data_IF_104843976580
#
_entry.id   IF_104843976580
#
_cell.length_a   1.000
_cell.length_b   1.000
_cell.length_c   1.000
_cell.angle_alpha   90.00
_cell.angle_beta   90.00
_cell.angle_gamma   90.00
#
_symmetry.space_group_name_H-M   'P 1'
#
loop_
_entity.id
_entity.type
_entity.pdbx_description
1 polymer ?
#
# COMPACT_ATOMS: atom_id res chain seq x y z
N UNK A 1 -2.38 17.66 21.64
CA UNK A 1 -3.35 18.53 22.26
C UNK A 1 -3.34 17.27 23.96
N UNK A 2 -3.26 16.08 23.51
CA UNK A 2 -3.38 15.63 25.12
C UNK A 2 -2.39 15.98 26.29
N UNK A 3 -1.29 15.82 25.83
CA UNK A 3 0.12 16.76 26.35
C UNK A 3 -0.60 18.19 26.90
N UNK A 4 -0.62 18.66 26.18
CA UNK A 4 -1.17 20.83 26.93
C UNK A 4 -2.52 20.36 27.85
N UNK A 5 -3.29 19.02 27.42
CA UNK A 5 -4.46 19.08 28.48
C UNK A 5 -4.16 18.77 29.42
N UNK A 6 -3.27 17.80 29.98
CA UNK A 6 -2.41 17.17 30.57
C UNK A 6 -1.46 18.12 31.55
N UNK A 7 -0.87 18.86 30.89
CA UNK A 7 -0.60 20.24 31.62
C UNK A 7 -1.20 21.72 32.15
N UNK A 8 -2.86 21.83 31.85
CA UNK A 8 -3.47 22.47 32.48
C UNK A 8 -3.84 21.68 33.65
N UNK A 9 -3.69 20.60 33.97
CA UNK A 9 -4.66 19.72 34.69
C UNK A 9 -3.62 19.67 35.97
N UNK A 10 -2.17 19.72 36.12
CA UNK A 10 -1.50 19.88 36.65
C UNK A 10 -1.39 21.50 36.96
N UNK A 11 -1.39 22.44 36.26
CA UNK A 11 -1.34 23.53 36.60
C UNK A 11 -2.68 24.18 37.69
N UNK A 12 -3.82 23.30 37.55
CA UNK A 12 -4.85 23.28 38.32
C UNK A 12 -4.68 22.13 39.31
N UNK A 13 -4.05 22.27 39.77
CA UNK A 13 -3.76 21.13 41.40
C UNK A 13 -4.37 19.42 41.13
N UNK A 14 -4.12 19.08 39.83
CA UNK A 14 -3.62 18.05 39.97
C UNK A 14 -2.70 17.27 40.16
N UNK A 15 -2.19 16.43 41.17
CA UNK A 15 -0.52 15.98 41.37
C UNK A 15 0.26 15.20 39.65
N UNK A 16 0.74 15.50 39.49
CA UNK A 16 1.26 14.98 37.91
C UNK A 16 1.76 13.48 37.97
N UNK A 17 1.40 12.84 39.11
CA UNK A 17 1.54 11.43 38.84
C UNK A 17 0.19 10.54 38.48
N UNK A 18 -1.31 11.38 38.48
CA UNK A 18 -2.44 11.18 38.22
C UNK A 18 -2.63 11.33 37.16
N UNK A 19 -1.83 12.48 36.06
CA UNK A 19 -2.03 12.62 34.85
C UNK A 19 -0.90 12.10 33.92
N UNK A 20 -1.76 10.59 33.22
CA UNK A 20 -2.06 9.67 32.48
C UNK A 20 -1.95 10.46 30.75
N UNK A 21 -0.94 10.13 29.71
CA UNK A 21 -1.00 10.31 28.47
C UNK A 21 -1.19 8.57 28.03
N UNK A 22 -2.49 8.57 27.96
CA UNK A 22 -2.48 6.81 26.98
C UNK A 22 -2.44 6.77 26.16
N UNK A 23 -1.96 5.76 25.63
CA UNK A 23 -1.59 5.29 23.64
C UNK A 23 -2.79 4.38 23.60
N UNK A 24 -3.40 4.33 22.32
CA UNK A 24 -4.53 3.45 22.27
C UNK A 24 -3.52 2.16 21.88
N UNK A 25 -5.02 1.37 22.46
CA UNK A 25 -4.92 -0.43 22.74
C UNK A 25 -4.19 -0.52 23.92
N UNK A 26 -3.58 0.22 24.57
CA UNK A 26 -3.00 -0.01 26.22
C UNK A 26 -4.13 -0.03 27.37
N UNK A 27 -4.34 -0.97 27.72
CA UNK A 27 -4.97 -1.18 29.41
C UNK A 27 -4.72 -0.71 29.97
N UNK A 28 -5.28 -0.31 31.21
CA UNK A 28 -5.58 0.78 32.30
C UNK A 28 -6.00 -0.39 33.67
N UNK A 29 -5.65 -0.27 34.89
CA UNK A 29 -6.60 -0.93 35.70
C UNK A 29 -6.72 0.36 36.64
N UNK A 30 -7.87 0.29 37.15
CA UNK A 30 -8.05 1.29 38.70
C UNK A 30 -8.63 0.52 39.83
N UNK A 31 -7.53 0.80 40.70
CA UNK A 31 -8.38 -0.64 42.13
C UNK A 31 -7.64 0.43 43.19
N UNK A 32 -8.05 0.15 44.25
CA UNK A 32 -7.97 1.51 45.44
C UNK A 32 -7.83 2.25 45.45
N UNK A 33 -7.96 3.27 44.53
CA UNK A 33 -7.83 4.33 44.19
C UNK A 33 -6.17 4.60 43.17
N UNK A 34 -5.61 3.83 42.82
CA UNK A 34 -4.53 3.92 42.34
C UNK A 34 -4.87 3.63 40.64
N UNK A 35 -4.23 4.18 39.74
CA UNK A 35 -4.27 3.76 38.51
C UNK A 35 -2.97 3.19 38.06
N UNK A 36 -3.01 2.19 37.54
CA UNK A 36 -1.80 1.26 36.72
C UNK A 36 -1.63 1.07 35.53
N UNK A 37 -0.92 1.24 34.32
CA UNK A 37 -0.78 0.73 33.25
C UNK A 37 -0.22 -0.82 33.45
N UNK A 38 -1.57 -1.25 33.22
CA UNK A 38 -1.06 -3.31 32.78
C UNK A 38 0.02 -3.77 31.50
N UNK A 39 0.18 -4.82 31.19
CA UNK A 39 1.02 -5.36 30.07
C UNK A 39 0.15 -5.69 28.88
N UNK A 40 -1.48 -5.65 29.27
CA UNK A 40 -2.25 -6.02 28.35
C UNK A 40 -2.55 -5.00 27.37
N UNK A 41 -2.53 -5.58 25.99
CA UNK A 41 -2.97 -4.68 24.71
C UNK A 41 -4.34 -5.13 24.63
N UNK A 42 -5.12 -4.28 24.25
CA UNK A 42 -6.06 -4.38 23.13
C UNK A 42 -5.74 -4.05 21.86
N UNK A 43 -6.26 -5.34 20.46
CA UNK A 43 -6.35 -4.88 19.39
C UNK A 43 -7.28 -3.64 19.00
N UNK A 44 -6.36 -2.82 18.28
CA UNK A 44 -6.91 -1.41 17.94
C UNK A 44 -6.31 -1.08 16.34
N UNK A 45 -7.20 -0.48 15.40
CA UNK A 45 -7.03 -0.30 14.26
C UNK A 45 -8.05 0.67 13.70
N UNK A 46 -7.67 1.11 12.51
CA UNK A 46 -8.95 1.60 11.62
C UNK A 46 -9.36 0.69 10.96
N UNK A 47 -10.43 0.56 10.79
CA UNK A 47 -11.45 -0.18 10.43
C UNK A 47 -12.02 0.59 8.65
N UNK A 48 -11.08 0.21 7.64
CA UNK A 48 -11.80 0.60 6.39
C UNK A 48 -13.02 0.12 5.48
N UNK A 49 -13.61 0.96 5.53
CA UNK A 49 -15.28 0.41 4.67
C UNK A 49 -15.21 1.22 2.87
N UNK A 50 -16.05 0.72 1.96
CA UNK A 50 -15.71 0.56 0.66
C UNK A 50 -17.08 0.27 0.44
N UNK A 51 -17.89 0.82 0.34
CA UNK A 51 -19.07 0.47 -0.24
C UNK A 51 -19.75 -0.35 1.02
N UNK A 52 -20.16 -1.54 0.48
CA UNK A 52 -21.11 -2.44 1.29
C UNK A 52 -20.01 -3.55 1.97
N UNK A 53 -18.69 -3.14 1.74
CA UNK A 53 -17.90 -3.95 2.54
C UNK A 53 -16.77 -3.90 3.33
N UNK A 54 -16.59 -4.26 4.27
CA UNK A 54 -15.66 -3.81 5.56
C UNK A 54 -13.99 -4.59 4.55
N UNK A 55 -13.07 -3.79 4.61
CA UNK A 55 -11.76 -4.20 4.17
C UNK A 55 -11.15 -4.32 5.55
N UNK A 56 -10.65 -5.58 5.69
CA UNK A 56 -9.96 -6.73 7.02
C UNK A 56 -8.36 -6.05 6.41
N UNK A 57 -8.32 -6.16 4.76
CA UNK A 57 -7.11 -6.41 4.31
C UNK A 57 -6.68 -5.40 3.74
N UNK A 58 -6.47 -4.07 4.18
CA UNK A 58 -6.90 -2.86 3.66
C UNK A 58 -5.40 -1.87 3.70
N UNK A 59 -4.70 -2.10 4.42
CA UNK A 59 -3.08 -1.20 4.21
C UNK A 59 -2.99 -1.75 2.82
N UNK A 60 -2.62 -2.50 2.34
CA UNK A 60 -1.96 -2.96 1.16
C UNK A 60 -2.58 -2.77 -0.03
N UNK A 61 -3.61 -2.62 -0.01
CA UNK A 61 -4.55 -1.89 -0.83
C UNK A 61 -4.37 -0.98 -0.65
N UNK A 62 -4.26 0.17 -0.01
CA UNK A 62 -4.35 1.31 -0.16
C UNK A 62 -2.84 1.95 -0.84
N UNK A 63 -1.64 0.93 -0.02
CA UNK A 63 -0.76 1.78 -0.74
C UNK A 63 -0.39 1.15 -2.03
N UNK A 64 -1.43 -0.03 -2.83
CA UNK A 64 -1.54 -0.16 -3.95
C UNK A 64 -1.71 1.06 -4.96
N UNK A 65 -3.05 1.84 -4.58
CA UNK A 65 -3.75 2.35 -4.84
C UNK A 65 -3.10 4.12 -4.72
N UNK A 66 -2.20 4.13 -3.84
CA UNK A 66 -1.47 5.39 -3.80
C UNK A 66 0.01 4.94 -4.42
N UNK A 67 0.46 3.85 -4.53
CA UNK A 67 1.25 4.11 -5.60
C UNK A 67 0.80 4.09 -7.04
N UNK A 68 -0.22 3.61 -7.49
CA UNK A 68 -1.47 4.03 -8.69
C UNK A 68 -1.13 5.35 -9.34
N UNK A 69 -1.61 5.94 -8.01
CA UNK A 69 -2.01 7.37 -7.80
C UNK A 69 -0.72 8.11 -8.14
N UNK A 70 0.20 7.99 -7.62
CA UNK A 70 1.92 8.47 -8.01
C UNK A 70 2.54 8.32 -9.67
N UNK A 71 2.52 6.62 -10.04
CA UNK A 71 2.75 6.55 -11.00
C UNK A 71 1.69 5.98 -11.90
N UNK A 72 0.98 6.29 -12.00
CA UNK A 72 -0.09 5.38 -13.01
C UNK A 72 0.20 3.85 -13.21
N UNK A 73 -0.34 3.62 -14.64
CA UNK A 73 -0.01 2.13 -14.71
C UNK A 73 0.66 2.22 -16.15
N UNK A 74 1.32 1.00 -16.36
CA UNK A 74 2.00 0.58 -17.62
C UNK A 74 1.57 -1.15 -17.90
N UNK A 75 0.74 -1.53 -18.91
CA UNK A 75 0.66 -2.93 -19.44
C UNK A 75 0.70 -3.15 -20.72
N UNK A 76 1.49 -4.41 -20.61
CA UNK A 76 2.50 -4.73 -22.14
C UNK A 76 1.58 -5.79 -22.13
N UNK A 77 0.73 -6.06 -23.54
CA UNK A 77 0.38 -7.50 -24.08
C UNK A 77 0.99 -8.27 -25.30
N UNK A 78 1.07 -9.15 -25.03
CA UNK A 78 1.58 -10.34 -25.75
C UNK A 78 0.75 -11.32 -26.31
N UNK A 79 0.52 -11.33 -27.42
CA UNK A 79 0.07 -12.68 -28.20
C UNK A 79 1.29 -14.04 -28.67
N UNK A 80 1.18 -14.63 -27.89
CA UNK A 80 2.54 -15.70 -28.08
C UNK A 80 1.70 -17.34 -28.23
N UNK A 81 2.21 -17.92 -29.34
CA UNK A 81 1.95 -18.91 -30.16
C UNK A 81 2.80 -19.86 -29.28
N UNK A 82 2.20 -20.65 -28.62
CA UNK A 82 2.99 -21.57 -27.52
C UNK A 82 3.61 -23.03 -28.07
N UNK A 83 3.01 -23.15 -29.41
CA UNK A 83 3.55 -24.52 -30.01
C UNK A 83 4.81 -24.38 -30.96
N UNK A 84 4.49 -23.04 -31.31
CA UNK A 84 5.47 -22.23 -32.50
C UNK A 84 7.03 -21.90 -31.72
N UNK A 85 6.76 -21.17 -30.49
CA UNK A 85 6.86 -20.95 -29.29
C UNK A 85 7.47 -19.40 -30.20
N UNK A 86 6.51 -18.78 -30.80
CA UNK A 86 6.58 -17.78 -31.43
C UNK A 86 6.03 -16.53 -30.94
N UNK A 87 6.29 -15.13 -30.73
CA UNK A 87 5.27 -14.18 -30.09
C UNK A 87 4.37 -13.77 -32.19
N UNK A 88 3.37 -13.58 -31.77
CA UNK A 88 2.01 -13.39 -32.78
C UNK A 88 1.99 -11.35 -32.89
N UNK A 89 2.73 -10.78 -33.58
CA UNK A 89 2.52 -9.44 -33.99
C UNK A 89 3.37 -8.87 -33.07
N UNK A 90 2.85 -7.50 -32.82
CA UNK A 90 3.33 -6.28 -32.17
C UNK A 90 2.92 -6.47 -30.85
N UNK A 91 3.73 -6.37 -29.25
CA UNK A 91 3.39 -6.30 -28.20
C UNK A 91 2.41 -4.76 -28.06
N UNK A 92 1.28 -4.96 -27.58
CA UNK A 92 0.73 -3.25 -27.17
C UNK A 92 0.88 -2.70 -25.73
N UNK A 93 1.36 -1.83 -25.82
CA UNK A 93 1.41 -0.78 -24.39
C UNK A 93 0.31 0.05 -24.19
N UNK A 94 -0.39 -0.49 -23.28
CA UNK A 94 -1.61 0.69 -22.68
C UNK A 94 -0.54 1.40 -21.01
N UNK A 95 -1.35 2.21 -21.45
CA UNK A 95 -0.72 3.09 -19.83
C UNK A 95 -1.77 4.02 -19.24
N UNK A 96 -1.93 4.11 -18.18
CA UNK A 96 -2.69 5.27 -17.39
C UNK A 96 -2.13 5.60 -16.66
N UNK A 97 -2.65 7.25 -16.52
CA UNK A 97 -1.61 8.09 -15.48
C UNK A 97 -0.12 8.11 -15.33
N UNK A 98 1.02 7.14 -16.31
CA UNK A 98 2.35 7.03 -16.08
C UNK A 98 2.92 7.80 -16.85
N UNK A 99 2.62 7.81 -18.37
CA UNK A 99 2.56 8.94 -19.46
C UNK A 99 1.66 8.89 -20.71
N UNK A 100 1.96 10.21 -21.09
CA UNK A 100 1.35 10.56 -22.51
C UNK A 100 1.69 10.30 -23.78
N UNK A 101 1.15 9.24 -23.91
CA UNK A 101 1.75 8.26 -25.17
C UNK A 101 2.31 9.36 -26.32
N UNK A 102 1.48 10.61 -26.52
CA UNK A 102 1.45 11.36 -28.20
C UNK A 102 3.14 11.92 -27.76
N UNK A 103 3.50 12.25 -26.81
CA UNK A 103 4.97 12.80 -26.60
C UNK A 103 5.90 11.83 -26.17
N UNK A 104 5.51 10.58 -25.89
CA UNK A 104 6.70 9.65 -25.55
C UNK A 104 6.72 8.32 -26.18
N UNK A 105 6.58 9.08 -27.62
CA UNK A 105 6.77 7.82 -28.70
C UNK A 105 8.22 6.99 -28.28
N UNK A 106 9.34 7.22 -28.27
CA UNK A 106 10.49 6.60 -28.01
C UNK A 106 10.64 6.22 -26.71
N UNK A 107 9.55 6.65 -25.81
CA UNK A 107 9.94 5.46 -24.79
C UNK A 107 9.31 4.29 -25.08
N UNK A 108 7.60 4.76 -25.58
CA UNK A 108 6.72 3.58 -25.62
C UNK A 108 7.51 2.54 -26.91
N UNK A 109 8.23 2.65 -27.66
CA UNK A 109 9.03 1.96 -28.90
C UNK A 109 10.38 1.23 -28.04
N UNK A 110 11.09 1.96 -27.18
CA UNK A 110 12.27 1.62 -26.14
C UNK A 110 11.82 0.00 -25.58
N UNK A 111 10.30 0.48 -25.10
CA UNK A 111 9.52 -0.49 -23.75
C UNK A 111 9.08 -1.80 -24.77
N UNK A 112 8.84 -1.30 -25.73
CA UNK A 112 8.52 -2.22 -26.38
C UNK A 112 9.56 -3.19 -27.09
N UNK A 113 10.43 -2.94 -27.37
CA UNK A 113 11.85 -3.27 -28.27
C UNK A 113 12.54 -4.02 -26.78
N UNK A 114 12.27 -3.65 -25.46
CA UNK A 114 13.21 -4.25 -24.45
C UNK A 114 11.83 -5.22 -24.20
N UNK A 115 10.91 -5.45 -24.02
CA UNK A 115 9.97 -6.35 -23.72
C UNK A 115 9.89 -7.36 -24.80
N UNK A 116 9.62 -7.28 -25.62
CA UNK A 116 10.06 -8.02 -26.87
C UNK A 116 10.80 -8.83 -26.67
N UNK A 117 12.33 -8.23 -26.41
CA UNK A 117 13.63 -9.12 -26.55
C UNK A 117 13.15 -9.95 -25.45
N UNK A 118 13.51 -9.38 -24.49
CA UNK A 118 12.97 -10.43 -22.93
C UNK A 118 11.92 -11.71 -22.59
N UNK A 119 10.90 -11.31 -24.00
CA UNK A 119 9.94 -12.58 -24.08
C UNK A 119 10.26 -13.02 -24.93
N UNK A 120 10.74 -12.95 -26.08
CA UNK A 120 11.09 -13.45 -27.27
C UNK A 120 12.50 -14.47 -26.34
N UNK A 121 13.66 -14.28 -26.23
CA UNK A 121 14.61 -14.72 -25.36
C UNK A 121 13.59 -15.84 -24.20
N UNK A 122 12.88 -15.30 -23.61
CA UNK A 122 11.93 -16.52 -22.32
C UNK A 122 11.70 -17.92 -23.19
N UNK A 123 10.81 -17.64 -24.37
CA UNK A 123 10.16 -18.56 -24.96
C UNK A 123 10.85 -19.58 -25.84
N UNK A 124 12.22 -19.02 -25.84
CA UNK A 124 13.04 -19.83 -26.88
C UNK A 124 14.32 -20.80 -26.03
N UNK A 125 14.51 -20.21 -24.99
CA UNK A 125 15.68 -20.96 -23.81
C UNK A 125 15.22 -21.57 -22.66
N UNK A 126 13.83 -21.39 -22.63
CA UNK A 126 13.11 -22.22 -21.17
C UNK A 126 12.56 -23.17 -21.72
N UNK A 127 12.00 -24.70 -21.33
CA UNK A 127 11.64 -25.73 -21.97
C UNK A 127 10.24 -25.88 -21.03
N UNK A 128 9.13 -26.03 -22.29
CA UNK A 128 7.94 -25.40 -21.27
C UNK A 128 8.18 -24.48 -20.30
N UNK A 129 7.99 -22.76 -21.30
CA UNK A 129 7.35 -22.22 -20.50
C UNK A 129 5.56 -21.81 -20.44
#
# INVERSE_FOLDING_TARGET
>A
MSTIHGQTAIENGVDPKNVLLVRKGVVFEMLNNEIKETKETIDFGPVYIDGNSVLSFSENILKERSQLKDSGFVSIVFLIDKKNNQIIGRPQIITRGSFFVKNSKALIDESRRVSHGAVLYQIKNVQNW
#
